data_IF_424764133915
#
_entry.id   IF_424764133915
#
_cell.length_a   1.000
_cell.length_b   1.000
_cell.length_c   1.000
_cell.angle_alpha   90.00
_cell.angle_beta   90.00
_cell.angle_gamma   90.00
#
_symmetry.space_group_name_H-M   'P 1'
#
loop_
_entity.id
_entity.type
_entity.pdbx_description
1 polymer ?
#
# COMPACT_ATOMS: atom_id res chain seq x y z
N UNK A 1 3.36 39.51 -8.91
CA UNK A 1 2.00 39.85 -9.12
C UNK A 1 0.65 39.51 -10.28
N UNK A 2 0.92 38.16 -9.83
CA UNK A 2 -0.06 37.06 -11.12
C UNK A 2 -1.31 36.14 -10.26
N UNK A 3 -2.62 36.70 -10.51
CA UNK A 3 -3.67 36.26 -9.70
C UNK A 3 -3.82 34.76 -10.66
N UNK A 4 -3.94 33.58 -9.36
CA UNK A 4 -4.32 32.31 -10.24
C UNK A 4 -6.12 32.28 -9.85
N UNK A 5 -6.74 32.34 -10.95
CA UNK A 5 -7.68 32.24 -11.56
C UNK A 5 -8.52 30.68 -11.15
N UNK A 6 -9.37 30.41 -9.72
CA UNK A 6 -9.69 29.09 -9.53
C UNK A 6 -11.00 28.96 -10.02
N UNK A 7 -10.73 28.37 -11.17
CA UNK A 7 -12.49 27.80 -11.86
C UNK A 7 -12.82 26.39 -11.19
N UNK A 8 -13.55 26.54 -10.33
CA UNK A 8 -14.44 25.67 -9.42
C UNK A 8 -15.55 25.77 -10.30
N UNK A 9 -15.78 24.54 -10.91
CA UNK A 9 -17.00 23.80 -11.75
C UNK A 9 -17.54 22.75 -11.02
N UNK A 10 -18.82 23.45 -10.56
CA UNK A 10 -19.59 22.50 -9.86
C UNK A 10 -20.05 21.27 -10.63
N UNK A 11 -19.86 20.09 -10.78
CA UNK A 11 -20.03 18.85 -11.31
C UNK A 11 -20.71 18.12 -9.74
N UNK A 12 -21.62 17.23 -10.01
CA UNK A 12 -22.79 16.58 -8.81
C UNK A 12 -22.17 14.93 -9.74
N UNK A 13 -20.62 14.63 -9.84
CA UNK A 13 -20.68 13.03 -10.10
C UNK A 13 -19.24 12.67 -9.86
N UNK A 14 -19.46 11.47 -9.62
CA UNK A 14 -18.21 10.38 -9.17
C UNK A 14 -17.07 11.01 -9.69
N UNK A 15 -16.69 11.69 -10.37
CA UNK A 15 -15.40 12.36 -10.89
C UNK A 15 -14.15 13.30 -10.15
N UNK A 16 -15.27 13.53 -9.20
CA UNK A 16 -15.48 14.42 -8.29
C UNK A 16 -14.62 13.83 -7.04
N UNK A 17 -14.27 12.64 -6.66
CA UNK A 17 -13.53 12.06 -5.88
C UNK A 17 -11.99 11.80 -6.32
N UNK A 18 -12.02 11.57 -7.51
CA UNK A 18 -10.41 12.06 -7.96
C UNK A 18 -9.95 13.20 -7.87
N UNK A 19 -10.59 14.20 -7.54
CA UNK A 19 -9.64 15.90 -7.11
C UNK A 19 -9.51 15.76 -5.56
N UNK A 20 -10.21 14.90 -4.91
CA UNK A 20 -10.05 14.53 -3.56
C UNK A 20 -9.15 13.98 -2.86
N UNK A 21 -9.09 12.71 -3.61
CA UNK A 21 -7.34 12.14 -2.83
C UNK A 21 -5.96 12.53 -2.81
N UNK A 22 -6.69 14.22 -2.44
CA UNK A 22 -5.56 15.33 -1.93
C UNK A 22 -5.56 16.51 -2.03
N UNK A 23 -6.40 16.60 -0.72
CA UNK A 23 -7.19 18.36 -0.58
C UNK A 23 -5.75 18.66 0.26
N UNK A 24 -5.69 20.10 0.03
CA UNK A 24 -5.18 20.73 0.98
C UNK A 24 -5.95 21.00 2.17
N UNK A 25 -5.16 20.69 3.33
CA UNK A 25 -5.63 20.99 4.74
C UNK A 25 -6.36 22.40 5.14
N UNK A 26 -7.59 22.59 4.62
CA UNK A 26 -8.28 23.26 5.46
C UNK A 26 -8.56 23.44 6.81
N UNK A 27 -8.11 24.40 7.60
CA UNK A 27 -8.79 24.19 8.89
C UNK A 27 -10.09 24.33 9.50
N UNK A 28 -10.11 22.92 9.65
CA UNK A 28 -11.77 22.45 10.22
C UNK A 28 -11.49 21.26 10.90
N UNK A 29 -11.70 21.05 12.02
CA UNK A 29 -11.17 19.87 12.98
C UNK A 29 -10.11 19.47 13.63
N UNK A 30 -9.24 19.68 13.78
CA UNK A 30 -8.14 19.51 14.49
C UNK A 30 -7.94 18.26 15.20
N UNK A 31 -9.13 17.06 14.79
CA UNK A 31 -9.02 15.78 15.57
C UNK A 31 -8.58 14.61 14.73
N UNK A 32 -7.25 14.20 15.39
CA UNK A 32 -6.46 12.93 14.95
C UNK A 32 -7.64 12.14 14.80
N UNK A 33 -8.04 11.45 13.71
CA UNK A 33 -8.96 9.92 14.44
C UNK A 33 -7.90 8.76 14.35
N UNK A 34 -6.66 8.74 13.77
CA UNK A 34 -5.40 8.17 14.17
C UNK A 34 -4.32 8.23 14.80
N UNK A 35 -3.79 8.12 15.74
CA UNK A 35 -2.29 8.63 16.10
C UNK A 35 -1.32 7.73 15.61
N UNK A 36 0.15 8.82 14.96
CA UNK A 36 1.00 8.20 15.17
C UNK A 36 1.93 7.79 16.04
N UNK A 37 2.47 7.07 15.67
CA UNK A 37 3.34 5.99 16.88
C UNK A 37 4.87 5.69 16.48
N UNK A 38 5.16 5.57 17.35
CA UNK A 38 6.88 4.80 16.59
C UNK A 38 7.48 3.34 17.61
N UNK A 39 7.72 2.21 16.93
CA UNK A 39 8.38 1.44 17.71
C UNK A 39 9.72 0.89 17.58
N UNK A 40 10.57 0.85 18.24
CA UNK A 40 12.13 0.48 18.32
C UNK A 40 12.32 -0.98 18.52
N UNK A 41 12.44 -1.91 17.57
CA UNK A 41 13.19 -3.09 18.21
C UNK A 41 14.60 -3.21 18.74
N UNK A 42 15.03 -2.97 19.61
CA UNK A 42 15.84 -3.28 20.62
C UNK A 42 17.18 -4.37 20.20
N UNK A 43 16.88 -5.20 19.57
CA UNK A 43 17.24 -6.78 19.42
C UNK A 43 17.89 -6.22 17.66
N UNK A 44 18.57 -7.18 17.28
CA UNK A 44 19.49 -7.24 16.17
C UNK A 44 17.90 -7.40 14.82
N UNK A 45 17.60 -7.21 13.96
CA UNK A 45 16.93 -7.52 13.06
C UNK A 45 16.69 -8.14 11.73
N UNK A 46 17.60 -9.27 11.88
CA UNK A 46 17.94 -9.99 10.59
C UNK A 46 16.80 -10.18 9.63
N UNK A 47 17.29 -10.04 7.94
CA UNK A 47 16.25 -9.46 6.97
C UNK A 47 16.63 -10.83 5.92
N UNK A 48 15.68 -11.54 5.74
CA UNK A 48 15.56 -12.83 5.02
C UNK A 48 16.80 -13.27 3.98
N UNK A 49 16.73 -11.83 2.92
CA UNK A 49 18.01 -11.80 2.08
C UNK A 49 19.46 -11.65 2.64
N UNK A 50 19.85 -11.34 3.77
CA UNK A 50 21.12 -11.07 4.60
C UNK A 50 21.20 -9.75 4.58
N UNK A 51 21.74 -9.77 5.54
CA UNK A 51 22.18 -8.16 6.62
C UNK A 51 21.08 -8.30 7.77
N UNK A 52 21.69 -7.14 8.65
CA UNK A 52 20.88 -6.99 9.67
C UNK A 52 20.90 -5.31 9.71
N UNK A 53 20.14 -4.88 10.96
CA UNK A 53 19.57 -3.60 11.61
C UNK A 53 19.69 -3.38 13.02
N UNK A 54 20.16 -2.73 13.85
CA UNK A 54 20.19 -2.78 15.06
C UNK A 54 19.54 -1.69 15.67
N UNK A 55 18.32 -1.34 16.40
CA UNK A 55 17.19 -0.57 16.61
C UNK A 55 16.13 -0.70 15.47
N UNK A 56 16.21 -1.26 14.89
CA UNK A 56 15.03 -1.05 13.81
C UNK A 56 13.53 -0.65 14.51
N UNK A 57 13.35 0.32 13.55
CA UNK A 57 12.15 1.36 13.79
C UNK A 57 10.62 1.01 13.17
N UNK A 58 10.11 0.88 13.46
CA UNK A 58 8.18 1.00 12.65
C UNK A 58 7.67 2.16 12.97
N UNK A 59 7.40 2.63 11.95
CA UNK A 59 6.27 3.49 12.39
C UNK A 59 4.74 3.20 11.96
N UNK A 60 3.69 3.34 13.16
CA UNK A 60 2.50 3.24 12.99
C UNK A 60 1.25 4.02 13.20
N UNK A 61 0.35 4.04 13.16
CA UNK A 61 -0.82 4.60 13.30
C UNK A 61 -1.98 3.94 13.97
N UNK A 62 -2.50 4.43 14.81
CA UNK A 62 -3.38 3.76 15.57
C UNK A 62 -5.04 4.64 15.66
N UNK A 63 -5.54 3.95 16.64
CA UNK A 63 -7.01 4.66 17.18
C UNK A 63 -5.97 4.87 18.31
N UNK A 64 -6.98 6.55 18.22
CA UNK A 64 -6.48 7.33 19.44
C UNK A 64 -6.59 6.72 20.93
N UNK A 65 -7.91 6.08 21.24
CA UNK A 65 -7.52 5.56 22.64
C UNK A 65 -6.72 4.11 22.49
N UNK A 66 -5.68 4.37 23.55
CA UNK A 66 -4.62 3.16 23.17
C UNK A 66 -5.67 1.92 23.94
N UNK A 67 -4.90 0.58 22.92
CA UNK A 67 -5.35 -0.82 23.23
C UNK A 67 -4.68 -0.98 24.79
N UNK A 68 -5.57 -1.91 25.55
CA UNK A 68 -5.49 -2.56 26.66
C UNK A 68 -5.75 -3.88 26.70
N UNK A 69 -5.29 -4.77 27.63
CA UNK A 69 -4.84 -6.32 27.63
C UNK A 69 -6.89 -6.35 28.14
N UNK A 70 -7.51 -5.84 28.72
CA UNK A 70 -8.58 -6.16 29.10
C UNK A 70 -9.75 -5.38 28.22
N UNK A 71 -9.16 -4.78 26.78
CA UNK A 71 -10.05 -3.90 26.13
C UNK A 71 -11.43 -5.00 25.44
N UNK A 72 -12.50 -4.51 25.25
CA UNK A 72 -13.76 -5.52 24.64
C UNK A 72 -13.48 -4.95 23.18
N UNK A 73 -12.79 -3.76 23.42
CA UNK A 73 -12.84 -3.72 21.72
C UNK A 73 -11.88 -4.52 20.29
N UNK A 74 -12.66 -5.14 19.44
CA UNK A 74 -11.84 -5.83 17.93
C UNK A 74 -10.79 -5.29 17.61
N UNK A 75 -10.15 -5.80 17.29
CA UNK A 75 -8.71 -5.28 16.93
C UNK A 75 -8.71 -5.52 15.10
N UNK A 76 -8.84 -4.17 14.42
CA UNK A 76 -8.35 -4.21 12.72
C UNK A 76 -7.09 -3.65 12.42
N UNK A 77 -6.60 -4.53 11.68
CA UNK A 77 -5.60 -4.54 11.32
C UNK A 77 -5.10 -3.92 9.51
N UNK A 78 -5.00 -3.05 8.95
CA UNK A 78 -4.47 -2.65 7.53
C UNK A 78 -3.74 -2.62 7.67
N UNK A 79 -3.54 -3.37 5.92
CA UNK A 79 -1.97 -3.69 5.67
C UNK A 79 -2.11 -2.88 4.16
N UNK A 80 -1.50 -1.66 4.48
CA UNK A 80 -0.98 -0.40 3.06
C UNK A 80 -0.49 -1.02 1.96
N UNK A 81 -0.70 0.02 0.61
CA UNK A 81 -0.69 -0.32 -0.84
C UNK A 81 1.09 0.67 -1.16
N UNK A 82 1.82 -0.02 -1.81
CA UNK A 82 3.06 0.27 -2.31
C UNK A 82 3.37 1.96 -1.58
N UNK A 83 2.98 2.73 -2.07
CA UNK A 83 3.26 4.14 -2.21
C UNK A 83 1.86 5.02 -1.15
N UNK A 84 0.90 4.18 -0.03
CA UNK A 84 0.67 4.66 0.81
C UNK A 84 1.32 4.64 2.19
N UNK A 85 0.63 5.32 3.14
CA UNK A 85 1.74 4.88 4.31
C UNK A 85 0.16 4.67 5.71
N UNK A 86 0.60 4.61 6.83
CA UNK A 86 0.36 3.92 7.89
C UNK A 86 -1.15 5.03 8.47
N UNK A 87 -1.17 5.82 7.70
CA UNK A 87 -2.54 6.82 8.53
C UNK A 87 -3.12 6.29 7.08
N UNK A 88 -4.27 5.35 7.78
CA UNK A 88 -4.73 4.59 6.54
C UNK A 88 -6.32 5.93 6.11
N UNK A 89 -6.40 6.70 7.11
CA UNK A 89 -7.70 7.98 6.96
C UNK A 89 -7.23 8.65 5.40
N UNK A 90 -5.90 8.61 5.32
CA UNK A 90 -5.22 10.02 4.61
C UNK A 90 -5.55 9.10 3.01
N UNK A 91 -5.93 7.63 3.49
CA UNK A 91 -5.54 7.40 1.59
C UNK A 91 -6.81 6.47 1.24
N UNK A 92 -7.73 5.74 2.45
CA UNK A 92 -9.23 5.34 2.46
C UNK A 92 -9.82 6.17 2.91
N UNK A 93 -10.48 7.55 3.03
CA UNK A 93 -11.10 8.49 4.05
C UNK A 93 -12.16 8.04 4.11
N UNK A 94 -13.09 7.21 3.11
CA UNK A 94 -14.09 7.15 3.38
C UNK A 94 -14.71 5.46 3.72
N UNK A 95 -13.45 5.03 3.90
CA UNK A 95 -13.71 3.61 4.92
C UNK A 95 -13.29 3.26 6.46
N UNK A 96 -11.89 4.58 6.62
CA UNK A 96 -11.58 4.70 7.82
C UNK A 96 -12.13 5.93 8.69
N UNK A 97 -12.57 5.53 9.69
CA UNK A 97 -12.66 6.98 10.73
C UNK A 97 -13.89 7.09 11.62
N UNK A 98 -14.47 7.65 12.96
CA UNK A 98 -15.58 7.90 13.38
C UNK A 98 -16.61 7.22 12.36
N UNK A 99 -17.42 6.17 12.58
CA UNK A 99 -18.72 6.18 12.08
C UNK A 99 -18.34 5.46 10.60
N UNK A 100 -17.66 4.90 10.02
CA UNK A 100 -16.87 4.28 8.57
C UNK A 100 -17.07 3.10 9.02
N UNK A 101 -17.16 2.43 7.81
CA UNK A 101 -16.55 0.61 8.13
C UNK A 101 -15.57 0.39 9.33
N UNK A 102 -14.29 1.16 8.82
CA UNK A 102 -13.46 0.85 10.17
C UNK A 102 -13.53 2.56 10.69
N UNK A 103 -14.22 1.28 11.86
CA UNK A 103 -15.07 2.67 12.90
C UNK A 103 -13.41 2.87 13.78
N UNK A 104 -13.20 4.15 13.88
CA UNK A 104 -11.88 4.21 14.81
C UNK A 104 -12.34 4.21 16.69
N UNK A 105 -13.47 4.51 16.31
CA UNK A 105 -14.70 4.63 18.12
C UNK A 105 -14.27 3.44 18.13
N UNK A 106 -15.08 2.75 17.39
CA UNK A 106 -15.75 1.11 17.97
C UNK A 106 -14.48 -0.17 17.85
N UNK A 107 -13.51 0.22 16.98
CA UNK A 107 -12.49 -0.48 16.45
C UNK A 107 -11.30 0.09 17.42
N UNK A 108 -9.84 -0.87 17.38
CA UNK A 108 -8.59 -0.58 17.67
C UNK A 108 -8.16 -0.96 16.26
N UNK A 109 -8.02 0.30 15.79
CA UNK A 109 -7.73 0.09 14.06
C UNK A 109 -6.31 0.32 14.27
N UNK A 110 -5.67 -0.16 13.50
CA UNK A 110 -3.97 -0.20 13.21
C UNK A 110 -3.54 -0.31 11.99
N UNK A 111 -2.35 0.30 11.52
CA UNK A 111 -1.83 0.49 10.04
C UNK A 111 -0.42 0.38 10.80
N UNK A 112 1.10 -0.55 9.83
CA UNK A 112 2.09 0.06 10.08
C UNK A 112 2.75 0.60 8.88
N UNK A 113 3.53 1.02 8.97
CA UNK A 113 4.36 1.22 7.69
C UNK A 113 5.36 0.53 7.49
N UNK A 114 4.89 0.06 6.08
CA UNK A 114 5.93 -1.17 5.53
C UNK A 114 7.38 -0.35 5.98
N UNK A 115 8.67 -1.90 6.01
CA UNK A 115 10.04 -1.52 6.06
C UNK A 115 10.45 -1.06 4.57
N UNK A 116 11.32 -0.23 4.31
CA UNK A 116 11.23 0.79 3.60
C UNK A 116 10.46 1.25 3.00
N UNK A 117 9.66 2.17 3.11
CA UNK A 117 8.85 2.95 2.94
C UNK A 117 9.48 4.54 3.68
N UNK A 118 8.49 5.63 2.90
CA UNK A 118 9.18 7.01 2.86
C UNK A 118 8.92 7.50 4.06
N UNK A 119 7.92 6.95 4.63
CA UNK A 119 7.43 7.02 5.68
C UNK A 119 7.68 7.03 7.16
N UNK A 120 9.26 6.83 7.51
CA UNK A 120 9.69 7.09 8.77
C UNK A 120 10.14 5.74 9.47
N UNK A 121 9.50 4.19 8.70
CA UNK A 121 9.90 2.69 8.94
C UNK A 121 11.34 2.43 8.54
N UNK A 122 12.08 1.93 9.22
CA UNK A 122 13.81 1.59 8.58
C UNK A 122 13.63 1.29 7.09
N UNK A 123 14.08 1.69 6.89
CA UNK A 123 14.57 1.71 5.24
C UNK A 123 15.92 2.30 4.36
N UNK A 124 16.06 2.39 2.96
CA UNK A 124 17.03 3.31 2.58
C UNK A 124 17.33 4.24 3.16
N UNK A 125 16.37 5.07 3.28
CA UNK A 125 16.08 6.39 3.64
C UNK A 125 16.80 6.63 4.86
N UNK A 126 16.71 5.44 5.80
CA UNK A 126 16.93 5.89 7.56
C UNK A 126 18.27 6.36 7.91
N UNK A 127 18.85 6.82 8.78
CA UNK A 127 20.27 7.12 8.83
C UNK A 127 20.96 6.19 9.70
N UNK A 128 22.26 5.64 8.86
CA UNK A 128 23.42 4.77 9.52
C UNK A 128 23.92 5.00 10.65
N UNK A 129 23.53 4.11 11.66
CA UNK A 129 24.44 4.64 13.29
C UNK A 129 26.00 4.76 13.11
N UNK A 130 26.39 4.00 11.74
CA UNK A 130 28.19 3.77 11.73
C UNK A 130 28.16 4.73 10.79
N UNK A 131 27.95 5.60 9.92
CA UNK A 131 28.11 6.30 9.05
C UNK A 131 27.37 7.49 9.29
N UNK A 132 26.41 8.31 10.38
CA UNK A 132 25.83 9.26 10.32
C UNK A 132 25.24 9.83 9.06
N UNK A 133 24.37 8.79 8.03
CA UNK A 133 24.18 9.48 7.05
C UNK A 133 23.53 8.31 6.50
N UNK A 134 22.02 8.93 5.22
CA UNK A 134 21.35 7.91 4.99
C UNK A 134 21.92 6.58 4.61
N UNK A 135 21.56 5.15 4.28
CA UNK A 135 21.47 4.03 4.02
C UNK A 135 22.03 3.71 2.42
N UNK A 136 20.82 4.44 1.65
CA UNK A 136 20.65 4.62 0.59
C UNK A 136 21.01 2.89 0.20
N UNK A 137 21.83 2.40 -0.93
CA UNK A 137 22.00 1.26 -1.36
C UNK A 137 22.44 0.14 -0.07
N UNK A 138 23.06 0.85 1.05
CA UNK A 138 23.55 -0.28 1.81
C UNK A 138 22.41 -0.45 2.71
N UNK A 139 21.01 -0.41 2.66
CA UNK A 139 20.05 -1.09 3.42
C UNK A 139 20.43 -2.24 3.27
N UNK A 140 19.98 -3.30 4.16
CA UNK A 140 19.81 -4.78 3.14
C UNK A 140 18.29 -4.97 2.81
N UNK A 141 18.56 -5.83 1.45
CA UNK A 141 17.04 -6.15 0.44
C UNK A 141 15.96 -6.51 1.72
N UNK A 142 14.78 -5.52 1.29
CA UNK A 142 13.27 -5.88 2.12
C UNK A 142 12.81 -6.98 0.96
N UNK A 143 12.49 -8.39 1.38
CA UNK A 143 11.91 -9.08 1.46
C UNK A 143 9.77 -8.88 2.16
N UNK A 144 8.83 -9.81 1.37
CA UNK A 144 7.47 -9.24 2.12
C UNK A 144 7.74 -10.04 3.35
N UNK A 145 8.04 -11.09 3.66
CA UNK A 145 7.97 -11.89 4.72
C UNK A 145 8.87 -10.79 5.79
N UNK A 146 9.94 -9.79 5.86
CA UNK A 146 10.56 -9.02 6.53
C UNK A 146 9.37 -8.23 6.47
N UNK A 147 8.73 -7.22 6.01
CA UNK A 147 7.60 -6.55 6.31
C UNK A 147 6.55 -7.05 7.35
N UNK A 148 6.38 -8.30 7.34
CA UNK A 148 5.40 -8.90 7.88
C UNK A 148 5.51 -9.13 9.64
N UNK A 149 7.07 -9.59 9.16
CA UNK A 149 8.12 -9.28 11.15
C UNK A 149 7.64 -8.47 11.66
N UNK A 150 8.03 -6.98 10.63
CA UNK A 150 8.33 -5.81 11.34
C UNK A 150 6.98 -5.83 12.09
N UNK A 151 5.97 -6.07 11.13
CA UNK A 151 4.11 -5.95 11.61
C UNK A 151 4.19 -6.65 12.84
N UNK A 152 4.84 -7.87 12.71
CA UNK A 152 3.84 -8.80 14.03
C UNK A 152 5.21 -8.47 15.38
N UNK A 153 6.30 -7.95 15.19
CA UNK A 153 6.82 -7.23 16.47
C UNK A 153 6.18 -5.54 16.90
N UNK A 154 5.70 -5.22 15.83
CA UNK A 154 4.78 -3.80 16.09
C UNK A 154 2.65 -4.49 17.08
N UNK A 155 2.46 -5.61 16.73
CA UNK A 155 1.69 -6.17 17.31
C UNK A 155 2.27 -6.86 18.08
N UNK A 156 3.29 -7.35 18.69
CA UNK A 156 3.74 -7.86 19.83
C UNK A 156 3.79 -7.01 21.13
N UNK A 157 4.29 -5.54 20.61
CA UNK A 157 4.89 -4.46 21.24
C UNK A 157 3.51 -3.88 22.04
N UNK A 158 2.41 -4.19 21.17
CA UNK A 158 0.88 -3.49 21.49
C UNK A 158 0.43 -4.29 22.56
N UNK A 159 0.88 -5.58 22.68
CA UNK A 159 0.18 -6.71 23.30
C UNK A 159 -1.29 -7.38 22.95
N UNK A 160 -1.04 -7.08 21.53
CA UNK A 160 -2.42 -8.06 20.33
C UNK A 160 -2.10 -9.29 20.12
N UNK A 161 -2.74 -10.41 20.85
CA UNK A 161 -2.56 -11.58 20.73
C UNK A 161 -3.08 -12.49 19.54
N UNK A 162 -4.25 -11.75 19.32
CA UNK A 162 -5.25 -12.01 17.93
C UNK A 162 -6.17 -10.56 17.06
N UNK A 163 -5.28 -10.71 15.93
CA UNK A 163 -6.32 -9.35 14.59
C UNK A 163 -7.62 -10.18 14.43
N UNK A 164 -8.66 -9.68 14.74
CA UNK A 164 -10.01 -9.97 14.52
C UNK A 164 -10.23 -10.10 12.77
N UNK A 165 -9.70 -8.77 12.39
CA UNK A 165 -10.31 -8.61 11.57
C UNK A 165 -8.66 -8.10 10.78
N UNK A 166 -8.31 -8.64 9.41
CA UNK A 166 -7.24 -7.65 8.58
C UNK A 166 -7.71 -7.75 7.42
N UNK A 167 -7.17 -6.32 6.87
CA UNK A 167 -7.91 -6.31 5.19
C UNK A 167 -6.23 -5.86 4.82
N UNK A 168 -6.07 -6.28 3.66
CA UNK A 168 -5.00 -5.31 2.71
C UNK A 168 -5.27 -5.24 0.85
N UNK A 169 -5.02 -4.63 0.63
CA UNK A 169 -5.31 -4.27 -1.49
C UNK A 169 -3.66 -4.23 -1.77
N UNK A 170 -3.24 -4.74 -2.92
CA UNK A 170 -2.27 -5.07 -3.55
C UNK A 170 -1.16 -5.67 -3.14
N UNK A 171 -0.09 -4.97 -2.88
CA UNK A 171 0.79 -5.53 -1.90
C UNK A 171 0.86 -5.61 -0.39
N UNK A 172 0.01 -4.32 0.19
CA UNK A 172 -1.25 -4.79 1.54
C UNK A 172 -1.90 -6.58 1.36
N UNK A 173 -2.61 -6.78 0.40
CA UNK A 173 -2.87 -8.37 -0.05
C UNK A 173 -1.47 -9.42 0.34
N UNK A 174 -0.57 -9.06 0.23
CA UNK A 174 0.92 -9.58 -0.32
C UNK A 174 1.21 -9.80 1.53
N UNK A 175 0.95 -8.88 2.00
CA UNK A 175 1.01 -9.04 3.31
C UNK A 175 0.56 -9.43 4.18
N UNK A 176 -1.04 -9.12 3.78
CA UNK A 176 -2.00 -10.14 4.96
C UNK A 176 -2.08 -11.67 4.24
N UNK A 177 -1.74 -11.97 2.79
CA UNK A 177 -1.42 -13.61 2.78
C UNK A 177 0.08 -14.28 3.67
N UNK A 178 0.83 -13.68 3.37
CA UNK A 178 2.15 -13.98 4.03
C UNK A 178 1.61 -13.99 5.34
N UNK A 179 1.19 -13.06 6.39
CA UNK A 179 1.54 -13.15 7.73
C UNK A 179 0.05 -14.20 7.82
N UNK A 180 -1.02 -14.38 7.29
CA UNK A 180 -1.81 -16.06 7.24
C UNK A 180 -1.26 -16.88 7.50
N UNK A 181 -0.19 -17.04 6.74
CA UNK A 181 0.31 -18.02 6.71
C UNK A 181 1.88 -18.47 8.06
N UNK A 182 2.26 -17.17 8.18
CA UNK A 182 3.39 -17.18 9.25
C UNK A 182 3.18 -17.24 10.58
N UNK A 183 1.85 -17.03 10.80
CA UNK A 183 1.14 -16.83 12.07
C UNK A 183 -0.64 -17.36 12.14
N UNK A 184 -0.44 -18.16 11.63
CA UNK A 184 -1.91 -19.20 11.23
C UNK A 184 -3.39 -19.10 12.38
N UNK A 185 -2.66 -18.70 13.55
CA UNK A 185 -3.67 -18.85 14.47
C UNK A 185 -3.70 -17.39 15.56
N UNK A 186 -2.92 -16.78 14.31
CA UNK A 186 -3.11 -14.97 15.01
C UNK A 186 -4.22 -14.08 14.31
N UNK A 187 -4.56 -14.61 13.37
CA UNK A 187 -5.90 -13.64 12.27
C UNK A 187 -6.88 -14.71 12.20
N UNK A 188 -8.20 -14.07 12.78
CA UNK A 188 -9.04 -14.66 12.42
C UNK A 188 -10.16 -14.54 11.48
N UNK A 189 -9.93 -13.34 10.97
CA UNK A 189 -10.72 -13.26 9.58
C UNK A 189 -9.70 -12.41 8.52
N UNK A 190 -10.01 -12.50 7.55
CA UNK A 190 -8.97 -11.65 6.24
C UNK A 190 -9.33 -11.58 5.39
N UNK A 191 -9.22 -9.91 4.52
CA UNK A 191 -9.83 -9.76 2.91
C UNK A 191 -8.27 -9.28 2.37
N UNK A 192 -8.52 -10.15 1.31
CA UNK A 192 -7.11 -9.99 0.30
C UNK A 192 -7.86 -9.46 -0.94
N UNK A 193 -7.62 -8.26 -1.22
CA UNK A 193 -8.06 -7.44 -2.65
C UNK A 193 -6.70 -7.19 -3.52
N UNK A 194 -7.22 -7.32 -4.32
CA UNK A 194 -6.54 -7.01 -6.31
C UNK A 194 -4.98 -7.46 -5.33
N UNK A 195 -4.36 -8.68 -5.13
CA UNK A 195 -3.53 -8.86 -4.87
C UNK A 195 -3.04 -10.19 -5.45
N UNK A 196 -1.47 -11.14 -5.70
CA UNK A 196 -0.90 -12.08 -5.82
C UNK A 196 -0.24 -12.73 -5.28
N UNK A 197 0.20 -13.79 -4.87
CA UNK A 197 0.46 -14.98 -3.99
C UNK A 197 2.31 -15.30 -4.16
N UNK A 198 2.50 -14.65 -5.83
CA UNK A 198 4.27 -14.78 -6.15
C UNK A 198 4.06 -13.94 -7.44
N UNK A 199 5.15 -13.05 -7.65
CA UNK A 199 5.22 -12.16 -8.47
C UNK A 199 5.19 -12.42 -9.79
N UNK A 200 4.74 -12.06 -11.05
CA UNK A 200 4.11 -12.55 -12.52
C UNK A 200 5.51 -11.72 -13.15
N UNK A 201 5.65 -12.75 -14.27
CA UNK A 201 6.42 -11.83 -15.02
C UNK A 201 5.88 -10.61 -15.56
N UNK A 202 4.95 -10.39 -15.94
CA UNK A 202 4.03 -9.23 -15.97
C UNK A 202 4.37 -7.84 -14.92
N UNK A 203 4.30 -8.30 -13.63
CA UNK A 203 4.38 -7.47 -13.10
C UNK A 203 6.15 -6.97 -12.85
N UNK A 204 6.92 -8.00 -12.70
CA UNK A 204 8.13 -7.76 -12.82
C UNK A 204 8.88 -6.92 -13.73
N UNK A 205 8.34 -7.25 -15.13
CA UNK A 205 9.00 -6.20 -16.14
C UNK A 205 8.17 -4.87 -15.50
N UNK A 206 6.91 -4.66 -15.21
CA UNK A 206 6.52 -2.99 -14.32
C UNK A 206 8.13 -2.98 -13.59
N UNK A 207 8.28 -3.77 -12.71
CA UNK A 207 9.25 -3.48 -11.27
C UNK A 207 10.17 -2.71 -12.39
N UNK A 208 10.54 -3.45 -13.12
CA UNK A 208 12.06 -3.38 -14.08
C UNK A 208 12.12 -2.32 -15.02
N UNK A 209 10.82 -1.98 -15.50
CA UNK A 209 10.79 -0.67 -16.44
C UNK A 209 11.18 0.74 -15.49
N UNK A 210 10.42 0.61 -14.13
CA UNK A 210 10.15 1.73 -13.29
C UNK A 210 11.88 1.72 -12.43
N UNK A 211 12.54 0.62 -12.10
CA UNK A 211 13.75 0.92 -11.77
C UNK A 211 14.97 1.32 -12.90
N UNK A 212 14.57 1.03 -14.06
CA UNK A 212 15.42 1.33 -14.95
C UNK A 212 15.44 2.97 -15.63
N UNK A 213 14.27 3.50 -15.05
CA UNK A 213 13.50 4.57 -15.01
C UNK A 213 14.42 5.62 -13.67
N UNK A 214 14.16 5.01 -12.37
CA UNK A 214 15.23 5.56 -11.34
C UNK A 214 16.54 5.61 -11.86
N UNK A 215 17.00 4.48 -12.45
CA UNK A 215 18.65 4.56 -12.75
C UNK A 215 19.17 5.73 -14.13
N UNK A 216 18.26 5.96 -14.92
CA UNK A 216 18.53 6.73 -15.73
C UNK A 216 19.01 8.27 -15.25
N UNK A 217 18.56 8.36 -14.19
CA UNK A 217 18.36 10.15 -13.16
C UNK A 217 20.23 9.91 -12.59
N UNK A 218 20.94 10.53 -13.29
CA UNK A 218 22.47 10.73 -12.77
C UNK A 218 22.32 11.10 -11.24
N UNK A 219 21.39 11.70 -10.68
CA UNK A 219 21.71 12.15 -9.21
C UNK A 219 21.25 10.78 -8.35
N UNK A 220 20.68 9.65 -8.89
CA UNK A 220 20.08 8.91 -8.14
C UNK A 220 21.20 7.59 -7.79
N UNK A 221 22.72 7.89 -8.53
CA UNK A 221 23.52 6.67 -7.69
C UNK A 221 24.72 7.91 -7.08
N UNK A 222 24.72 8.81 -7.02
CA UNK A 222 25.17 10.11 -6.42
C UNK A 222 25.22 9.91 -4.81
N UNK A 223 23.99 9.00 -4.40
CA UNK A 223 23.63 9.02 -3.06
C UNK A 223 23.65 10.58 -2.50
N UNK A 224 23.59 11.49 -2.32
CA UNK A 224 23.80 12.72 -2.37
C UNK A 224 23.56 13.66 -1.07
N UNK A 225 21.75 13.43 -1.67
CA UNK A 225 20.85 13.68 -1.33
C UNK A 225 19.64 12.50 -0.88
N UNK A 226 18.63 12.98 -0.07
CA UNK A 226 17.57 11.67 -0.35
C UNK A 226 16.64 12.01 -1.42
N UNK A 227 17.02 13.42 -2.19
CA UNK A 227 16.38 14.04 -3.86
C UNK A 227 16.70 13.35 -4.45
N UNK A 228 17.81 12.95 -4.70
CA UNK A 228 18.23 12.01 -5.75
C UNK A 228 17.63 11.08 -6.15
N UNK A 229 17.38 10.87 -7.60
CA UNK A 229 16.52 10.65 -8.49
C UNK A 229 15.28 10.68 -8.56
N UNK A 230 15.18 12.18 -7.87
CA UNK A 230 13.45 12.75 -8.31
C UNK A 230 13.09 12.50 -9.76
N UNK A 231 13.50 12.88 -10.69
CA UNK A 231 13.32 12.82 -11.88
C UNK A 231 12.95 11.77 -12.25
N UNK A 232 13.80 10.66 -12.10
CA UNK A 232 13.55 9.08 -12.38
C UNK A 232 12.64 8.35 -11.64
N UNK A 233 12.23 8.58 -10.30
CA UNK A 233 10.85 8.61 -9.90
C UNK A 233 9.62 9.48 -10.61
N UNK A 234 9.83 10.46 -10.91
CA UNK A 234 8.19 11.05 -11.69
C UNK A 234 8.10 9.64 -12.91
N UNK A 235 9.29 9.45 -13.63
CA UNK A 235 9.29 8.92 -14.58
C UNK A 235 8.43 6.75 -14.10
N UNK A 236 8.91 6.97 -13.30
CA UNK A 236 8.98 5.55 -12.64
C UNK A 236 7.17 5.72 -12.23
N UNK A 237 6.94 6.63 -11.64
CA UNK A 237 5.55 6.61 -11.34
C UNK A 237 4.58 7.23 -12.48
N UNK A 238 5.00 7.57 -13.21
CA UNK A 238 4.39 7.46 -14.75
C UNK A 238 4.12 6.15 -15.82
N UNK A 239 5.00 5.48 -15.22
CA UNK A 239 5.12 3.96 -15.92
C UNK A 239 3.86 2.96 -15.18
N UNK A 240 4.21 3.45 -13.48
CA UNK A 240 3.19 2.59 -12.74
C UNK A 240 1.91 2.81 -12.77
N UNK A 241 1.50 4.38 -13.07
CA UNK A 241 0.06 4.64 -13.09
C UNK A 241 -0.59 3.99 -14.45
N UNK A 242 0.07 3.93 -15.61
CA UNK A 242 -0.23 3.36 -16.61
C UNK A 242 -1.05 1.47 -16.50
N UNK A 243 -0.26 0.96 -15.49
CA UNK A 243 -0.27 -0.26 -14.78
C UNK A 243 -1.82 -0.38 -13.74
N UNK A 244 -1.64 0.95 -13.34
CA UNK A 244 -2.92 0.98 -11.93
C UNK A 244 -4.29 1.28 -13.06
N UNK A 245 -3.95 2.37 -14.00
CA UNK A 245 -5.43 2.36 -14.53
C UNK A 245 -5.90 0.90 -15.58
N UNK A 246 -7.16 0.98 -16.22
CA UNK A 246 -7.34 0.47 -17.18
C UNK A 246 -7.71 1.18 -18.23
N UNK A 247 -7.62 0.99 -19.81
CA UNK A 247 -7.97 2.02 -20.57
C UNK A 247 -9.36 2.87 -20.98
N UNK A 248 -10.23 2.16 -20.29
CA UNK A 248 -11.75 3.00 -19.99
C UNK A 248 -11.36 4.06 -19.11
N UNK A 249 -10.62 4.04 -18.04
CA UNK A 249 -10.81 4.89 -16.95
C UNK A 249 -9.70 6.17 -17.46
N UNK A 250 -9.02 5.32 -18.02
CA UNK A 250 -7.90 7.27 -18.80
C UNK A 250 -9.16 7.71 -19.83
N UNK A 251 -9.38 6.88 -20.90
CA UNK A 251 -10.86 7.55 -21.51
C UNK A 251 -11.98 8.45 -21.33
N UNK A 252 -12.36 7.83 -19.81
CA UNK A 252 -13.20 8.62 -19.29
C UNK A 252 -12.83 9.92 -18.59
N UNK A 253 -11.84 10.07 -18.44
CA UNK A 253 -11.03 11.44 -17.74
C UNK A 253 -9.82 12.23 -18.41
N UNK A 254 -9.18 11.45 -19.41
CA UNK A 254 -8.18 12.69 -19.99
C UNK A 254 -8.12 12.54 -21.21
N UNK A 255 -9.73 12.34 -21.84
CA UNK A 255 -10.00 13.02 -23.46
C UNK A 255 -9.38 14.66 -23.47
N UNK A 256 -9.24 15.21 -24.94
CA UNK A 256 -8.30 16.55 -24.66
C UNK A 256 -10.52 17.07 -24.80
N UNK A 257 -10.63 18.20 -24.38
CA UNK A 257 -11.42 19.30 -24.17
C UNK A 257 -12.35 19.91 -25.76
N UNK A 258 -10.79 20.02 -26.22
CA UNK A 258 -10.93 21.16 -27.96
C UNK A 258 -10.46 19.36 -28.82
N UNK A 259 -11.96 19.15 -29.81
CA UNK A 259 -11.42 18.44 -30.47
C UNK A 259 -11.18 18.46 -31.64
N UNK A 260 -10.31 19.78 -31.76
CA UNK A 260 -9.63 20.46 -32.76
C UNK A 260 -8.45 20.70 -32.93
N UNK A 261 -8.04 20.06 -31.30
CA UNK A 261 -6.21 20.29 -30.58
C UNK A 261 -5.49 19.28 -31.75
N UNK A 262 -4.32 20.33 -32.35
CA UNK A 262 -3.56 19.61 -33.32
C UNK A 262 -2.78 18.21 -32.15
N UNK A 263 -2.49 18.09 -31.41
CA UNK A 263 -1.72 17.50 -30.12
C UNK A 263 -2.49 17.65 -29.18
N UNK A 264 -2.51 16.21 -28.55
CA UNK A 264 -3.17 15.88 -27.20
C UNK A 264 -1.84 15.94 -26.57
N UNK A 265 -2.52 16.69 -24.90
CA UNK A 265 -1.40 16.78 -23.96
C UNK A 265 -2.04 16.61 -22.57
N UNK A 266 -3.59 16.26 -22.72
CA UNK A 266 -4.46 16.38 -21.56
C UNK A 266 -3.60 15.13 -20.45
N UNK A 267 -3.60 13.68 -20.96
CA UNK A 267 -2.97 12.71 -20.46
C UNK A 267 -1.60 12.59 -19.94
N UNK A 268 -0.80 13.65 -21.27
CA UNK A 268 1.07 14.12 -21.19
C UNK A 268 1.19 14.59 -19.47
N UNK A 269 0.45 16.07 -19.67
CA UNK A 269 -0.09 16.84 -18.51
C UNK A 269 -0.19 16.05 -17.17
N UNK A 270 -1.13 14.84 -17.36
CA UNK A 270 -1.78 14.42 -16.31
C UNK A 270 -0.44 13.42 -15.55
N UNK A 271 0.18 12.59 -16.35
CA UNK A 271 1.39 11.61 -15.74
C UNK A 271 2.36 12.58 -15.48
N UNK A 272 2.85 13.80 -16.00
CA UNK A 272 3.85 14.71 -15.10
C UNK A 272 3.74 15.15 -13.99
N UNK A 273 2.25 15.38 -13.89
CA UNK A 273 1.16 15.81 -12.54
C UNK A 273 1.42 15.25 -11.40
N UNK A 274 1.53 13.36 -12.10
CA UNK A 274 1.26 12.37 -10.94
C UNK A 274 2.80 12.00 -10.55
N UNK A 275 3.56 12.13 -11.47
CA UNK A 275 4.77 11.81 -10.66
C UNK A 275 5.61 13.01 -9.91
N UNK A 276 5.20 14.15 -10.28
CA UNK A 276 5.95 15.34 -9.67
C UNK A 276 5.08 15.06 -8.18
N UNK A 277 3.27 14.46 -7.81
CA UNK A 277 2.57 14.38 -6.57
C UNK A 277 3.32 13.48 -6.29
N UNK A 278 3.57 12.28 -6.89
CA UNK A 278 5.03 11.38 -5.81
C UNK A 278 5.88 11.80 -5.37
N UNK A 279 7.14 12.63 -6.16
CA UNK A 279 8.47 12.92 -5.52
C UNK A 279 8.17 14.08 -4.62
N UNK A 280 7.56 14.50 -4.51
CA UNK A 280 6.90 15.56 -3.33
C UNK A 280 7.10 14.73 -2.21
N UNK A 281 6.61 13.73 -2.02
CA UNK A 281 6.07 12.84 -0.83
C UNK A 281 6.98 11.63 -0.69
N UNK A 282 7.52 11.25 -1.57
CA UNK A 282 8.15 10.31 -1.45
C UNK A 282 9.82 9.98 -2.07
N UNK A 283 10.60 9.33 -1.81
CA UNK A 283 12.20 9.59 -2.35
C UNK A 283 12.01 8.28 -3.15
N UNK A 284 13.41 8.21 -4.08
CA UNK A 284 13.64 7.68 -5.39
C UNK A 284 14.14 6.19 -4.57
N UNK A 285 14.79 6.17 -3.46
CA UNK A 285 15.87 4.90 -3.20
C UNK A 285 14.48 4.14 -2.10
N UNK A 286 13.68 4.61 -1.60
CA UNK A 286 12.63 3.83 -1.20
C UNK A 286 11.73 3.44 -2.20
N UNK A 287 11.20 4.13 -2.99
CA UNK A 287 10.36 3.31 -4.22
C UNK A 287 11.23 2.38 -5.01
N UNK A 288 12.84 2.25 -4.95
CA UNK A 288 13.53 1.12 -5.54
C UNK A 288 13.57 0.07 -4.34
N UNK A 289 13.51 -0.06 -3.61
CA UNK A 289 13.33 -1.23 -2.19
C UNK A 289 12.07 -1.95 -2.36
N UNK A 290 11.33 -0.66 -2.56
CA UNK A 290 9.66 -1.49 -2.05
C UNK A 290 9.61 -2.07 -3.80
N UNK A 291 9.96 -1.75 -4.70
CA UNK A 291 9.91 -2.35 -6.07
C UNK A 291 10.78 -3.67 -5.62
N UNK A 292 11.68 -4.05 -5.27
CA UNK A 292 12.39 -5.30 -4.88
C UNK A 292 11.41 -6.07 -3.83
N UNK A 293 11.15 -5.68 -3.20
CA UNK A 293 10.06 -6.10 -1.89
C UNK A 293 8.80 -6.44 -2.84
N UNK A 294 8.46 -6.21 -3.64
CA UNK A 294 7.32 -6.90 -4.72
C UNK A 294 7.60 -8.14 -5.36
N UNK A 295 8.84 -7.63 -5.88
CA UNK A 295 9.62 -8.90 -6.83
C UNK A 295 9.73 -9.61 -5.93
N UNK A 296 9.71 -10.27 -4.40
CA UNK A 296 10.52 -11.22 -3.41
C UNK A 296 9.09 -12.25 -3.54
N UNK A 297 7.98 -11.32 -3.47
CA UNK A 297 6.54 -12.24 -3.28
C UNK A 297 6.65 -13.54 -3.86
N UNK A 298 6.43 -14.45 -2.99
CA UNK A 298 6.20 -16.03 -3.44
C UNK A 298 6.11 -16.73 -2.10
N UNK A 299 4.91 -16.98 -2.03
CA UNK A 299 4.26 -17.42 -0.68
C UNK A 299 4.83 -19.18 -0.44
N UNK A 300 4.83 -19.51 -1.67
CA UNK A 300 5.56 -20.84 -1.53
C UNK A 300 7.03 -20.59 -1.92
N UNK A 301 7.78 -20.05 -1.07
CA UNK A 301 9.51 -20.29 -1.44
C UNK A 301 9.77 -20.76 0.14
N UNK A 302 10.23 -22.24 -0.29
CA UNK A 302 10.63 -22.97 0.91
C UNK A 302 9.37 -23.45 1.77
N UNK A 303 8.10 -23.69 1.09
CA UNK A 303 6.96 -24.68 1.76
C UNK A 303 6.65 -25.20 0.68
N UNK A 304 6.93 -25.92 -0.28
CA UNK A 304 6.62 -26.92 -1.30
C UNK A 304 5.60 -26.37 -2.23
N UNK A 305 5.72 -24.94 -2.68
CA UNK A 305 4.91 -24.53 -3.48
C UNK A 305 3.75 -23.81 -2.79
N UNK A 306 3.32 -22.66 -4.04
CA UNK A 306 2.13 -21.77 -3.65
C UNK A 306 0.38 -22.45 -3.07
N UNK A 307 0.12 -23.94 -3.95
CA UNK A 307 -1.14 -24.41 -3.03
C UNK A 307 -0.55 -25.14 -2.05
N UNK A 308 0.24 -25.52 -1.71
CA UNK A 308 0.81 -25.82 -0.10
C UNK A 308 0.83 -25.36 0.82
N UNK A 309 1.48 -24.01 0.48
CA UNK A 309 1.42 -22.88 1.52
C UNK A 309 0.00 -22.30 1.22
N UNK A 310 -0.67 -21.76 0.95
CA UNK A 310 -2.13 -21.51 0.84
C UNK A 310 -3.10 -22.19 1.50
N UNK A 311 -2.96 -23.68 1.33
CA UNK A 311 -3.97 -24.58 2.58
C UNK A 311 -3.21 -24.55 3.29
N UNK A 312 -2.48 -24.47 4.02
CA UNK A 312 -2.01 -24.10 5.59
C UNK A 312 -2.99 -23.10 6.30
N UNK A 313 -3.46 -22.04 5.26
CA UNK A 313 -4.23 -20.94 5.99
C UNK A 313 -5.09 -21.25 6.72
N UNK A 314 -5.78 -20.76 7.91
CA UNK A 314 -6.62 -21.29 9.37
C UNK A 314 -7.24 -19.99 8.98
N UNK A 315 -7.21 -18.62 8.89
CA UNK A 315 -7.58 -17.94 8.66
C UNK A 315 -9.12 -17.64 7.84
N UNK A 316 -10.36 -17.11 8.63
CA UNK A 316 -11.44 -17.44 7.16
C UNK A 316 -11.37 -15.87 6.56
N UNK A 317 -10.45 -16.12 5.34
CA UNK A 317 -10.63 -15.66 4.04
C UNK A 317 -11.65 -15.49 3.38
N UNK A 318 -11.59 -13.99 2.88
CA UNK A 318 -12.46 -13.30 1.61
C UNK A 318 -11.54 -12.95 0.84
N UNK A 319 -11.58 -12.94 -0.48
CA UNK A 319 -10.52 -13.06 -1.52
C UNK A 319 -11.66 -11.97 -2.63
N UNK A 320 -10.79 -10.37 -2.90
CA UNK A 320 -11.74 -9.90 -3.71
C UNK A 320 -10.70 -9.43 -4.81
N UNK A 321 -11.49 -9.78 -6.05
CA UNK A 321 -10.85 -9.26 -7.43
C UNK A 321 -11.79 -8.03 -8.31
N UNK A 322 -10.96 -7.57 -9.46
CA UNK A 322 -11.19 -6.07 -9.65
C UNK A 322 -11.20 -6.52 -11.29
N UNK A 323 -12.45 -6.48 -12.06
CA UNK A 323 -12.80 -7.05 -13.07
C UNK A 323 -11.90 -6.34 -13.98
N UNK A 324 -11.44 -4.82 -14.33
CA UNK A 324 -10.48 -4.22 -14.96
C UNK A 324 -9.08 -3.91 -14.85
N UNK A 325 -9.02 -4.73 -13.52
CA UNK A 325 -7.45 -4.87 -13.14
C UNK A 325 -6.60 -5.70 -13.97
N UNK A 326 -5.65 -4.93 -14.72
CA UNK A 326 -4.35 -5.77 -15.56
C UNK A 326 -2.98 -5.75 -14.90
N UNK A 327 -3.38 -5.35 -13.82
CA UNK A 327 -1.98 -5.78 -12.97
C UNK A 327 -2.02 -6.81 -12.23
N UNK A 328 -3.39 -7.37 -11.87
CA UNK A 328 -3.51 -8.67 -11.16
C UNK A 328 -4.54 -9.11 -11.75
N UNK A 329 -4.79 -9.72 -13.18
CA UNK A 329 -6.38 -10.04 -13.48
C UNK A 329 -6.99 -10.91 -12.05
N UNK A 330 -8.23 -10.98 -12.28
CA UNK A 330 -9.18 -11.62 -11.57
C UNK A 330 -8.12 -13.39 -11.13
N UNK A 331 -8.19 -13.80 -12.45
CA UNK A 331 -7.80 -15.48 -12.43
C UNK A 331 -6.56 -15.33 -11.12
N UNK A 332 -5.60 -14.54 -11.00
CA UNK A 332 -5.20 -14.90 -9.38
C UNK A 332 -5.67 -14.47 -8.53
N UNK A 333 -6.74 -13.91 -7.83
CA UNK A 333 -7.25 -13.82 -6.37
C UNK A 333 -8.63 -15.34 -7.19
N UNK A 334 -8.92 -15.95 -7.47
CA UNK A 334 -9.76 -16.93 -8.07
C UNK A 334 -8.79 -18.31 -7.66
N UNK A 335 -8.11 -18.10 -8.39
CA UNK A 335 -6.58 -19.40 -7.59
C UNK A 335 -6.46 -19.39 -6.45
N UNK A 336 -6.20 -17.48 -5.57
CA UNK A 336 -5.85 -17.62 -4.25
C UNK A 336 -7.13 -18.09 -3.54
N UNK A 337 -8.57 -17.87 -4.02
CA UNK A 337 -9.42 -18.42 -2.92
C UNK A 337 -9.42 -20.11 -3.31
N UNK A 338 -9.20 -20.40 -4.50
CA UNK A 338 -9.44 -22.05 -5.16
C UNK A 338 -8.33 -22.93 -3.86
N UNK A 339 -6.96 -21.96 -3.51
CA UNK A 339 -6.11 -23.13 -2.94
C UNK A 339 -6.36 -23.11 -0.83
N UNK A 340 -7.07 -22.20 -1.00
CA UNK A 340 -7.28 -21.99 0.84
C UNK A 340 -8.76 -22.80 0.95
N UNK A 341 -8.48 -22.84 2.17
CA UNK A 341 -9.67 -24.23 2.51
C UNK A 341 -10.84 -22.59 3.03
N UNK A 342 -12.11 -23.09 2.36
CA UNK A 342 -13.00 -22.37 3.28
C UNK A 342 -13.12 -21.05 2.79
N UNK A 343 -12.12 -20.15 2.07
CA UNK A 343 -12.48 -18.92 1.43
C UNK A 343 -13.28 -18.97 0.29
N UNK A 344 -13.95 -17.42 0.43
CA UNK A 344 -14.59 -17.14 -0.49
C UNK A 344 -14.26 -16.34 -1.55
N UNK A 345 -14.88 -15.85 -2.56
CA UNK A 345 -14.32 -15.19 -3.86
C UNK A 345 -15.49 -14.02 -3.93
N UNK A 346 -15.34 -12.91 -4.66
CA UNK A 346 -15.81 -11.81 -4.78
C UNK A 346 -15.15 -11.18 -6.01
N UNK A 347 -16.10 -10.30 -6.84
CA UNK A 347 -15.73 -9.39 -7.54
C UNK A 347 -16.25 -8.48 -7.82
N UNK A 348 -15.72 -6.97 -7.78
CA UNK A 348 -16.36 -5.73 -7.82
C UNK A 348 -16.01 -5.48 -9.48
N UNK A 349 -16.73 -4.58 -9.63
CA UNK A 349 -16.80 -3.93 -11.28
C UNK A 349 -16.20 -2.30 -10.98
N UNK A 350 -15.06 -2.04 -11.69
CA UNK A 350 -14.73 -0.54 -11.93
C UNK A 350 -13.64 -0.56 -13.16
N UNK A 351 -14.27 0.65 -13.87
CA UNK A 351 -13.30 1.23 -14.39
C UNK A 351 -11.84 1.98 -14.69
N UNK A 352 -11.93 1.53 -13.02
CA UNK A 352 -10.36 2.39 -13.00
C UNK A 352 -9.14 1.05 -12.91
N UNK A 353 -9.29 0.02 -13.26
CA UNK A 353 -8.43 -1.05 -13.09
C UNK A 353 -7.90 -0.95 -11.55
N UNK A 354 -6.49 -1.24 -11.28
CA UNK A 354 -5.81 -1.90 -9.97
C UNK A 354 -6.44 -1.04 -9.08
N UNK A 355 -6.73 0.42 -9.37
CA UNK A 355 -7.04 1.84 -8.33
C UNK A 355 -8.43 2.11 -7.83
N UNK A 356 -8.99 0.35 -8.13
CA UNK A 356 -10.88 -0.16 -7.90
C UNK A 356 -10.64 0.14 -6.50
N UNK A 357 -9.57 -0.58 -5.85
CA UNK A 357 -9.93 -1.01 -4.55
C UNK A 357 -9.53 0.53 -3.62
N UNK A 358 -9.12 1.13 -4.11
CA UNK A 358 -9.05 2.51 -3.35
C UNK A 358 -10.46 3.28 -3.79
N UNK A 359 -11.67 3.35 -4.44
CA UNK A 359 -12.44 4.06 -5.30
C UNK A 359 -13.36 3.28 -5.35
N UNK A 360 -13.66 2.06 -5.10
CA UNK A 360 -15.31 1.24 -5.06
C UNK A 360 -15.71 0.83 -3.71
N UNK A 361 -15.63 2.03 -3.01
CA UNK A 361 -15.97 1.74 -1.41
C UNK A 361 -17.06 1.29 -0.99
N UNK A 362 -18.19 2.01 -1.98
CA UNK A 362 -20.01 1.38 -1.74
C UNK A 362 -19.45 -0.34 -2.14
N UNK A 363 -18.90 -1.36 -2.76
CA UNK A 363 -19.04 -2.26 -3.00
C UNK A 363 -17.98 -2.96 -2.27
N UNK A 364 -16.90 -2.22 -1.90
CA UNK A 364 -15.83 -2.79 -0.49
C UNK A 364 -16.68 -3.06 0.80
N UNK A 365 -17.77 -1.87 1.02
CA UNK A 365 -18.22 -2.14 2.20
C UNK A 365 -19.22 -3.05 2.19
N UNK A 366 -19.84 -3.51 1.22
CA UNK A 366 -21.11 -4.47 1.09
C UNK A 366 -20.61 -5.72 1.68
N UNK A 367 -19.28 -6.18 0.62
CA UNK A 367 -18.31 -6.85 1.16
C UNK A 367 -17.99 -7.54 2.27
N UNK A 368 -17.88 -6.21 2.54
CA UNK A 368 -16.81 -5.78 3.99
C UNK A 368 -17.77 -6.06 5.28
N UNK A 369 -18.32 -5.30 5.36
CA UNK A 369 -19.26 -4.74 6.71
C UNK A 369 -19.84 -6.19 7.39
N UNK A 370 -20.35 -7.44 6.63
CA UNK A 370 -21.04 -8.22 7.15
C UNK A 370 -20.00 -8.98 7.85
N UNK A 371 -18.95 -9.11 7.63
CA UNK A 371 -17.32 -9.92 7.51
C UNK A 371 -16.90 -9.48 9.27
N UNK A 372 -16.86 -8.24 9.36
CA UNK A 372 -16.56 -7.25 10.64
C UNK A 372 -17.13 -8.12 12.12
N UNK A 373 -16.38 -7.84 12.80
CA UNK A 373 -16.20 -8.99 14.18
C UNK A 373 -17.40 -7.68 15.26
#
# INVERSE_FOLDING_TARGET
MFQYIIFAARFPDKNTIFARFFHDFSESDNRLIMIRKEYIHNDIFEFEAGGSVEGLKVVYHCSERPWQEADERKVIWICHALTANSDAEDWWPELVGPGKLFDTEKYFVVCANMLGSAYGSSGPSSTDPKTGKPYYFDFPKITVRDIVRANSLVRKHLGIDKIDFMVGGSIGGFQSVEWSIMEPEVIKRAVYIACGVRVTPWLTAYNESMRMALETDPTFRECASLKGGENGLRCARSIALISYRSYEGYNATQWEKDEDCMFADRAGSYQRYQGKKLSDRFDAYSYYYLCGSVDSNNVGRGRGGVEKALGTIRTECTVVGIDSDRLFPVEEQRFIASCIPGATYHEITSKFGHDGFLLENDQLTAIIEPLLP
#
